data_IF_415598966361
#
_entry.id   IF_415598966361
#
_cell.length_a   1.000
_cell.length_b   1.000
_cell.length_c   1.000
_cell.angle_alpha   90.00
_cell.angle_beta   90.00
_cell.angle_gamma   90.00
#
_symmetry.space_group_name_H-M   'P 1'
#
loop_
_entity.id
_entity.type
_entity.pdbx_description
1 polymer ?
#
# COMPACT_ATOMS: atom_id res chain seq x y z
N UNK A 1 -3.20 23.49 -10.06
CA UNK A 1 -2.59 23.09 -8.69
C UNK A 1 -3.60 22.94 -7.96
N UNK A 2 -4.87 23.12 -8.27
CA UNK A 2 -6.01 22.80 -7.37
C UNK A 2 -6.76 21.14 -7.22
N UNK A 3 -6.13 20.50 -7.62
CA UNK A 3 -6.59 19.00 -7.65
C UNK A 3 -6.06 18.14 -6.37
N UNK A 4 -4.77 18.94 -5.85
CA UNK A 4 -4.30 18.09 -4.53
C UNK A 4 -4.46 18.58 -3.27
N UNK A 5 -4.93 20.07 -3.45
CA UNK A 5 -5.37 20.60 -2.40
C UNK A 5 -6.75 20.80 -1.80
N UNK A 6 -7.28 20.42 -2.72
CA UNK A 6 -8.78 19.15 -2.97
C UNK A 6 -8.59 18.20 -2.05
N UNK A 7 -7.62 17.25 -2.85
CA UNK A 7 -7.49 15.94 -2.14
C UNK A 7 -7.35 15.86 -0.36
N UNK A 8 -6.06 17.17 -0.41
CA UNK A 8 -5.24 17.30 0.79
C UNK A 8 -6.67 17.68 1.83
N UNK A 9 -7.57 18.42 1.12
CA UNK A 9 -8.41 18.92 2.20
C UNK A 9 -9.68 17.77 2.84
N UNK A 10 -9.74 17.18 1.51
CA UNK A 10 -10.67 15.96 1.71
C UNK A 10 -10.13 14.90 2.71
N UNK A 11 -8.75 14.87 2.32
CA UNK A 11 -8.25 13.40 2.90
C UNK A 11 -8.10 14.16 4.67
N UNK A 12 -7.65 15.40 4.86
CA UNK A 12 -7.70 15.82 6.14
C UNK A 12 -9.55 15.80 7.31
N UNK A 13 -10.26 16.04 6.25
CA UNK A 13 -11.83 15.97 6.94
C UNK A 13 -11.73 14.51 6.75
N UNK A 14 -11.21 13.62 6.74
CA UNK A 14 -11.48 11.94 7.31
C UNK A 14 -12.21 11.37 6.35
N UNK A 15 -12.33 11.68 5.30
CA UNK A 15 -12.35 11.03 3.52
C UNK A 15 -11.37 9.95 3.23
N UNK A 16 -11.26 8.89 2.98
CA UNK A 16 -10.77 8.10 2.63
C UNK A 16 -9.66 8.07 1.45
N UNK A 17 -8.89 7.65 1.25
CA UNK A 17 -8.36 8.13 0.00
C UNK A 17 -8.77 7.02 -1.15
N UNK A 18 -9.28 6.50 -0.98
CA UNK A 18 -10.53 5.49 -1.88
C UNK A 18 -11.96 6.50 -2.37
N UNK A 19 -12.50 7.29 -1.58
CA UNK A 19 -13.15 8.55 -1.76
C UNK A 19 -12.55 9.23 -2.24
N UNK A 20 -11.58 10.11 -1.79
CA UNK A 20 -11.00 11.15 -2.21
C UNK A 20 -10.39 10.97 -3.85
N UNK A 21 -10.01 9.77 -3.98
CA UNK A 21 -9.77 9.29 -5.65
C UNK A 21 -10.68 9.17 -6.94
N UNK A 22 -12.02 8.61 -6.04
CA UNK A 22 -13.15 8.33 -6.65
C UNK A 22 -13.58 9.98 -7.41
N UNK A 23 -13.77 11.01 -6.16
CA UNK A 23 -14.29 11.97 -6.43
C UNK A 23 -13.85 12.90 -7.00
N UNK A 24 -12.06 12.80 -7.06
CA UNK A 24 -11.22 13.34 -7.92
C UNK A 24 -10.99 12.85 -10.00
N UNK A 25 -12.08 11.56 -9.38
CA UNK A 25 -11.09 10.86 -11.12
C UNK A 25 -9.72 9.78 -10.87
N UNK A 26 -9.06 10.23 -10.04
CA UNK A 26 -7.62 9.47 -9.97
C UNK A 26 -7.38 8.39 -9.84
N UNK A 27 -6.37 8.15 -10.19
CA UNK A 27 -6.17 6.03 -9.51
C UNK A 27 -5.62 6.29 -8.15
N UNK A 28 -5.87 5.42 -7.28
CA UNK A 28 -5.84 5.45 -5.94
C UNK A 28 -3.76 5.88 -5.77
N UNK A 29 -2.99 4.96 -6.66
CA UNK A 29 -1.44 5.07 -6.36
C UNK A 29 -1.05 6.55 -6.84
N UNK A 30 -1.88 6.84 -8.13
CA UNK A 30 -0.94 8.23 -8.26
C UNK A 30 -1.33 9.69 -7.38
N UNK A 31 -2.52 9.17 -6.45
CA UNK A 31 -3.20 10.11 -5.45
C UNK A 31 -2.53 10.34 -4.44
N UNK A 32 -1.99 9.08 -3.96
CA UNK A 32 -0.84 8.85 -3.09
C UNK A 32 0.70 8.78 -3.04
N UNK A 33 0.84 8.70 -4.00
CA UNK A 33 2.15 8.95 -4.62
C UNK A 33 2.34 10.87 -4.71
N UNK A 34 1.66 11.51 -5.17
CA UNK A 34 1.76 13.24 -5.01
C UNK A 34 0.82 13.69 -3.62
N UNK A 35 0.10 12.63 -2.50
CA UNK A 35 0.46 13.29 -1.41
C UNK A 35 1.17 13.19 -0.67
N UNK A 36 2.27 11.75 -0.97
CA UNK A 36 3.50 11.31 -0.07
C UNK A 36 4.25 12.55 -0.74
N UNK A 37 4.50 13.03 -1.47
CA UNK A 37 5.33 14.07 -2.38
C UNK A 37 5.38 15.30 -1.53
N UNK A 38 4.49 15.88 -1.30
CA UNK A 38 3.51 16.98 -0.09
C UNK A 38 4.09 16.78 1.12
N UNK A 39 4.08 15.48 1.63
CA UNK A 39 4.61 14.93 3.09
C UNK A 39 3.73 14.96 3.78
N UNK A 40 2.22 14.53 2.90
CA UNK A 40 0.94 13.65 3.56
C UNK A 40 1.16 12.54 4.30
N UNK A 41 1.28 12.23 5.23
CA UNK A 41 1.33 10.88 6.05
C UNK A 41 -0.39 10.28 6.04
N UNK A 42 0.20 9.17 4.97
CA UNK A 42 -1.15 8.50 4.89
C UNK A 42 -1.54 7.06 5.30
N UNK A 43 -2.26 7.18 6.66
CA UNK A 43 -2.42 6.35 7.51
C UNK A 43 -3.62 5.15 7.12
N UNK A 44 -2.89 3.62 6.85
CA UNK A 44 -3.43 2.85 6.08
C UNK A 44 -3.63 2.99 4.51
N UNK A 45 -2.52 3.26 4.18
CA UNK A 45 -1.96 2.72 3.08
C UNK A 45 -2.32 1.32 2.32
N UNK A 46 -3.15 0.84 1.35
CA UNK A 46 -2.57 -0.24 0.24
C UNK A 46 -1.54 -0.14 -0.33
N UNK A 47 -0.19 -1.12 0.01
CA UNK A 47 1.22 -0.75 -0.34
C UNK A 47 0.71 -0.37 -1.76
N UNK A 48 1.53 0.60 -2.51
CA UNK A 48 1.76 0.73 -3.79
C UNK A 48 2.21 -0.78 -4.85
N UNK A 49 1.49 -0.45 -6.41
CA UNK A 49 2.54 -1.57 -7.16
C UNK A 49 3.97 -1.97 -7.01
N UNK A 50 4.38 -0.79 -7.09
CA UNK A 50 6.24 -1.28 -6.58
C UNK A 50 6.36 -1.85 -5.37
N UNK A 51 5.68 -1.40 -4.28
CA UNK A 51 5.51 -1.99 -3.02
C UNK A 51 5.52 -3.21 -2.92
N UNK A 52 4.24 -3.61 -3.61
CA UNK A 52 4.16 -5.38 -4.04
C UNK A 52 4.99 -5.64 -4.47
N UNK A 53 5.33 -5.42 -5.54
CA UNK A 53 6.54 -5.71 -6.39
C UNK A 53 8.20 -6.21 -5.43
N UNK A 54 8.28 -5.22 -4.73
CA UNK A 54 9.61 -5.11 -3.65
C UNK A 54 8.99 -6.49 -2.73
N UNK A 55 7.71 -6.28 -2.04
CA UNK A 55 7.55 -7.22 -1.21
C UNK A 55 7.99 -8.96 -1.99
N UNK A 56 7.27 -8.85 -3.13
CA UNK A 56 7.22 -10.45 -4.36
C UNK A 56 8.94 -10.45 -3.88
N UNK A 57 9.63 -9.81 -4.49
CA UNK A 57 10.84 -9.84 -5.03
C UNK A 57 12.31 -10.67 -3.56
N UNK A 58 11.25 -9.76 -2.32
CA UNK A 58 12.21 -9.87 -1.12
C UNK A 58 11.66 -11.49 -0.73
N UNK A 59 9.96 -11.47 -0.59
CA UNK A 59 9.66 -13.35 -0.65
C UNK A 59 10.56 -14.45 -1.13
N UNK A 60 10.50 -14.28 -2.55
CA UNK A 60 11.18 -14.85 -3.16
C UNK A 60 12.56 -14.93 -3.17
N UNK A 61 12.94 -14.19 -2.50
CA UNK A 61 14.46 -13.80 -1.96
C UNK A 61 14.52 -14.91 -0.82
N UNK A 62 13.42 -15.10 -0.37
CA UNK A 62 13.54 -15.99 1.04
C UNK A 62 13.03 -15.25 2.40
N UNK A 63 13.00 -14.19 2.02
CA UNK A 63 12.69 -13.24 3.18
C UNK A 63 10.69 -13.93 3.68
N UNK A 64 11.25 -13.51 5.09
CA UNK A 64 9.82 -13.81 5.90
C UNK A 64 8.90 -12.59 5.63
N UNK A 65 7.30 -12.85 5.59
CA UNK A 65 6.44 -12.17 5.43
C UNK A 65 6.09 -11.26 6.54
N UNK A 66 6.91 -11.41 7.55
CA UNK A 66 6.92 -10.21 9.01
C UNK A 66 8.26 -9.39 8.48
N UNK A 67 9.12 -9.83 8.21
CA UNK A 67 10.57 -8.92 7.86
C UNK A 67 10.32 -8.00 6.57
N UNK A 68 10.00 -8.49 5.75
CA UNK A 68 9.45 -7.91 4.69
C UNK A 68 8.40 -6.76 4.85
N UNK A 69 7.15 -6.70 5.52
CA UNK A 69 6.64 -5.82 5.93
C UNK A 69 6.96 -5.05 7.70
N UNK A 70 7.82 -5.36 8.04
CA UNK A 70 9.11 -4.32 8.53
C UNK A 70 9.59 -3.43 7.54
N UNK A 71 9.86 -4.13 6.51
CA UNK A 71 10.93 -3.11 5.78
C UNK A 71 9.81 -1.93 4.71
N UNK A 72 8.80 -2.84 4.44
CA UNK A 72 7.79 -1.91 3.26
C UNK A 72 6.98 -1.21 4.30
N UNK A 73 6.84 -1.54 5.67
CA UNK A 73 5.76 -0.35 6.34
C UNK A 73 4.41 -1.04 6.79
N UNK A 74 4.30 -2.50 6.47
CA UNK A 74 3.52 -3.09 6.24
C UNK A 74 3.41 -4.33 7.50
N UNK A 75 1.88 -4.56 8.06
CA UNK A 75 1.97 -6.17 8.74
C UNK A 75 2.19 -7.50 7.62
N UNK A 76 2.22 -8.00 8.26
CA UNK A 76 2.36 -9.42 7.81
C UNK A 76 1.41 -9.95 6.76
N UNK A 77 0.16 -9.25 7.53
CA UNK A 77 -1.46 -9.79 7.26
C UNK A 77 -1.15 -9.18 5.74
N UNK A 78 -1.14 -7.76 5.31
CA UNK A 78 -1.23 -7.20 4.94
C UNK A 78 -0.38 -7.76 3.21
N UNK A 79 0.96 -7.86 3.83
CA UNK A 79 2.13 -8.69 2.50
C UNK A 79 0.97 -9.58 2.23
N UNK A 80 0.84 -10.76 2.96
CA UNK A 80 0.34 -12.05 2.73
C UNK A 80 -0.94 -11.47 1.59
N UNK A 81 -1.93 -10.80 2.18
CA UNK A 81 -2.75 -10.19 0.75
C UNK A 81 -2.50 -9.78 -0.25
N UNK A 82 -1.49 -8.92 -0.33
CA UNK A 82 -0.61 -8.73 -1.74
C UNK A 82 -0.58 -9.71 -2.26
N UNK A 83 0.30 -10.38 -1.73
CA UNK A 83 1.17 -10.90 -2.48
C UNK A 83 0.95 -12.11 -3.25
N UNK A 84 -0.60 -12.61 -2.21
CA UNK A 84 -1.33 -13.63 -3.36
C UNK A 84 -2.35 -12.83 -3.98
N UNK A 85 -2.95 -11.43 -4.06
CA UNK A 85 -3.30 -10.87 -5.26
C UNK A 85 -2.32 -10.52 -6.36
N UNK A 86 -0.74 -10.31 -6.22
CA UNK A 86 0.22 -10.41 -7.25
C UNK A 86 0.22 -11.48 -7.55
N UNK A 87 -0.52 -13.03 -7.60
CA UNK A 87 -0.04 -14.03 -8.04
C UNK A 87 0.93 -14.42 -7.49
N UNK A 88 2.07 -14.07 -6.84
CA UNK A 88 3.03 -15.26 -5.90
C UNK A 88 2.60 -15.99 -5.28
N UNK A 89 2.42 -17.29 -5.26
CA UNK A 89 2.89 -18.71 -4.67
C UNK A 89 2.78 -18.17 -3.04
N UNK A 90 2.23 -17.93 -2.66
CA UNK A 90 2.51 -17.69 -0.80
C UNK A 90 2.66 -19.51 -0.38
N UNK A 91 3.65 -20.11 -0.62
CA UNK A 91 4.22 -20.98 0.29
C UNK A 91 3.24 -21.16 1.58
N UNK A 92 2.33 -21.87 1.69
CA UNK A 92 1.54 -21.91 3.82
C UNK A 92 3.21 -22.41 4.23
N UNK A 93 3.53 -21.38 5.09
CA UNK A 93 4.52 -21.46 6.39
C UNK A 93 3.52 -21.54 7.58
N UNK A 94 2.02 -22.37 7.43
CA UNK A 94 1.65 -22.95 8.36
C UNK A 94 2.11 -23.94 8.75
N UNK A 95 3.22 -24.38 9.41
CA UNK A 95 3.48 -24.53 10.16
C UNK A 95 3.38 -24.77 11.51
N UNK A 96 1.87 -24.38 12.10
CA UNK A 96 1.22 -24.50 13.40
C UNK A 96 1.68 -25.74 13.90
N UNK A 97 2.36 -25.31 14.79
CA UNK A 97 2.17 -26.02 16.55
C UNK A 97 2.01 -24.95 16.68
#
# INVERSE_FOLDING_TARGET
MEMLDEAEHRYRNGETLRQVAHALGVSRPRLSDRLRKRGVVIRRQSPSPEQVLEMARRYEQGESLARVGARVGFDAGTVRTHLRSAGVAIRDAHGRR
#
